data_IF_049418345399
#
_entry.id   IF_049418345399
#
_cell.length_a   1.000
_cell.length_b   1.000
_cell.length_c   1.000
_cell.angle_alpha   90.00
_cell.angle_beta   90.00
_cell.angle_gamma   90.00
#
_symmetry.space_group_name_H-M   'P 1'
#
loop_
_entity.id
_entity.type
_entity.pdbx_description
1 polymer ?
#
# COMPACT_ATOMS: atom_id res chain seq x y z
N UNK A 1 11.34 -1.71 9.07
CA UNK A 1 10.58 -1.78 7.79
C UNK A 1 9.96 -2.42 7.35
N UNK A 2 8.36 -2.35 7.09
CA UNK A 2 7.54 -3.14 6.01
C UNK A 2 8.44 -3.58 4.74
N UNK A 3 7.75 -4.68 4.67
CA UNK A 3 7.85 -5.79 3.19
C UNK A 3 7.21 -5.23 1.89
N UNK A 4 8.07 -4.56 1.23
CA UNK A 4 6.84 -4.80 -0.42
C UNK A 4 7.63 -5.37 -1.52
N UNK A 5 7.00 -4.83 -2.49
CA UNK A 5 7.70 -5.64 -4.24
C UNK A 5 6.97 -4.90 -4.95
N UNK A 6 7.54 -4.43 -5.62
CA UNK A 6 7.79 -3.27 -6.57
C UNK A 6 7.77 -4.32 -7.86
N UNK A 7 6.56 -3.57 -8.35
CA UNK A 7 5.98 -3.96 -10.32
C UNK A 7 6.23 -2.82 -11.15
N UNK A 8 7.43 -2.47 -11.53
CA UNK A 8 7.97 -1.42 -12.16
C UNK A 8 6.69 -1.33 -13.55
N UNK A 9 6.46 0.20 -13.45
CA UNK A 9 5.77 0.46 -14.71
C UNK A 9 6.68 -0.32 -16.38
N UNK A 10 6.08 -1.16 -16.97
CA UNK A 10 6.17 -1.58 -17.99
C UNK A 10 5.88 -0.25 -19.44
N UNK A 11 5.58 0.89 -19.07
CA UNK A 11 5.76 1.80 -20.35
C UNK A 11 6.45 3.33 -19.37
N UNK A 12 6.64 4.22 -20.42
CA UNK A 12 6.65 5.32 -19.49
C UNK A 12 6.45 6.07 -18.21
N UNK A 13 6.33 6.40 -17.13
CA UNK A 13 5.60 6.88 -16.12
C UNK A 13 5.15 8.13 -16.27
N UNK A 14 3.47 8.28 -16.32
CA UNK A 14 2.73 8.86 -16.77
C UNK A 14 1.54 9.52 -15.33
N UNK A 15 2.15 8.49 -14.69
CA UNK A 15 0.79 8.60 -13.34
C UNK A 15 1.59 8.70 -11.92
N UNK A 16 1.30 8.67 -10.73
CA UNK A 16 2.00 8.63 -9.22
C UNK A 16 2.08 6.90 -9.32
N UNK A 17 2.86 6.55 -8.16
CA UNK A 17 2.71 5.27 -8.07
C UNK A 17 1.52 4.93 -7.71
N UNK A 18 1.09 3.23 -7.20
CA UNK A 18 -0.01 3.06 -6.67
C UNK A 18 0.68 1.93 -5.51
N UNK A 19 0.23 2.53 -4.42
CA UNK A 19 0.59 0.93 -3.12
C UNK A 19 -0.55 0.38 -2.43
N UNK A 20 -0.91 -0.84 -2.67
CA UNK A 20 -1.76 -1.72 -2.53
C UNK A 20 -1.66 -2.32 -1.22
N UNK A 21 -2.43 -2.41 -0.11
CA UNK A 21 -2.95 -3.04 1.05
C UNK A 21 -3.69 -4.23 0.84
N UNK A 22 -3.33 -5.02 1.20
CA UNK A 22 -3.85 -6.42 1.34
C UNK A 22 -5.05 -6.57 2.99
N UNK A 23 -5.91 -7.30 2.25
CA UNK A 23 -6.96 -7.64 3.64
C UNK A 23 -6.22 -9.05 4.44
N UNK A 24 -6.83 -9.28 5.51
CA UNK A 24 -6.63 -9.84 7.27
C UNK A 24 -5.92 -11.21 5.97
N UNK A 25 -5.14 -11.93 6.72
CA UNK A 25 -4.54 -13.01 6.23
C UNK A 25 -3.97 -12.98 4.95
N UNK A 26 -4.17 -11.83 4.01
CA UNK A 26 -3.43 -11.77 2.52
C UNK A 26 -2.03 -11.25 2.96
N UNK A 27 -1.40 -11.28 1.66
CA UNK A 27 0.14 -10.57 1.48
C UNK A 27 0.21 -9.67 0.01
N UNK A 28 1.18 -9.29 0.29
CA UNK A 28 1.40 -8.70 -1.20
C UNK A 28 1.85 -9.50 -1.98
N UNK A 29 1.81 -10.75 -2.22
CA UNK A 29 2.38 -11.99 -3.32
C UNK A 29 0.70 -12.11 -3.75
N UNK A 30 -0.40 -11.89 -2.76
CA UNK A 30 -1.66 -12.52 -3.16
C UNK A 30 -2.27 -10.98 -4.75
N UNK A 31 -1.26 -10.29 -4.38
CA UNK A 31 -2.17 -8.93 -5.59
C UNK A 31 -1.18 -8.86 -6.91
N UNK A 32 -0.17 -10.05 -6.90
CA UNK A 32 0.72 -9.88 -8.31
C UNK A 32 0.53 -9.82 -9.63
N UNK A 33 -1.00 -11.01 -9.76
CA UNK A 33 -1.38 -10.91 -11.13
C UNK A 33 -1.82 -9.36 -11.46
N UNK A 34 -2.78 -8.49 -10.61
CA UNK A 34 -3.62 -7.45 -10.45
C UNK A 34 -2.58 -6.26 -10.15
N UNK A 35 -1.52 -6.05 -9.57
CA UNK A 35 -0.56 -5.25 -9.58
C UNK A 35 0.51 -4.91 -10.99
N UNK A 36 0.39 -6.16 -11.46
CA UNK A 36 1.54 -6.17 -12.94
C UNK A 36 0.34 -5.45 -13.95
N UNK A 37 -1.03 -6.30 -13.54
CA UNK A 37 -1.62 -5.61 -14.68
C UNK A 37 -1.70 -3.90 -14.07
N UNK A 38 -1.76 -3.42 -13.25
CA UNK A 38 -1.85 -2.13 -12.71
C UNK A 38 -0.61 -1.25 -13.42
N UNK A 39 0.00 -1.72 -13.55
CA UNK A 39 1.68 -1.09 -13.75
C UNK A 39 1.51 -1.21 -14.93
N UNK A 40 1.18 -0.22 -15.86
CA UNK A 40 1.31 -0.16 -17.33
C UNK A 40 2.27 1.18 -17.30
N UNK A 41 1.41 1.96 -16.87
CA UNK A 41 2.10 3.78 -16.77
C UNK A 41 2.64 4.38 -15.56
N UNK A 42 2.76 3.25 -14.09
CA UNK A 42 2.95 4.23 -12.92
C UNK A 42 3.44 2.48 -12.44
N UNK A 43 3.95 2.93 -11.33
CA UNK A 43 4.93 1.65 -10.15
C UNK A 43 3.99 1.24 -9.74
N UNK A 44 3.71 0.26 -9.23
CA UNK A 44 2.85 -0.69 -8.44
C UNK A 44 3.67 -1.41 -7.08
N UNK A 45 3.38 -0.98 -6.00
CA UNK A 45 4.02 -1.40 -4.49
C UNK A 45 3.23 -1.83 -3.88
N UNK A 46 3.56 -3.15 -3.69
CA UNK A 46 2.24 -3.96 -2.86
C UNK A 46 3.03 -4.34 -1.23
N UNK A 47 2.41 -3.81 -0.46
CA UNK A 47 2.71 -3.89 0.64
C UNK A 47 2.62 -5.14 1.76
N UNK A 48 3.49 -5.87 2.37
CA UNK A 48 3.28 -7.06 3.38
C UNK A 48 2.86 -5.67 4.67
N UNK A 49 1.41 -5.64 4.96
CA UNK A 49 1.11 -5.70 6.52
C UNK A 49 1.33 -6.09 7.70
N UNK A 50 1.47 -4.71 8.50
CA UNK A 50 2.14 -5.76 9.90
C UNK A 50 1.69 -7.27 10.46
N UNK A 51 2.06 -8.08 11.12
CA UNK A 51 1.80 -9.48 11.15
C UNK A 51 1.37 -10.42 9.97
N UNK A 52 1.82 -9.91 9.08
CA UNK A 52 1.54 -10.71 7.63
C UNK A 52 2.96 -10.62 6.69
N UNK A 53 3.02 -11.93 5.61
CA UNK A 53 4.60 -11.92 4.67
C UNK A 53 5.65 -11.71 5.61
N UNK A 54 6.29 -11.22 5.09
CA UNK A 54 7.58 -10.72 5.41
C UNK A 54 8.08 -9.64 6.07
N UNK A 55 7.07 -8.53 6.80
CA UNK A 55 6.82 -7.83 7.28
C UNK A 55 7.41 -8.10 8.85
N UNK A 56 7.53 -7.23 9.72
CA UNK A 56 7.33 -7.09 11.47
C UNK A 56 6.73 -7.99 12.13
N UNK A 57 6.51 -8.86 12.51
CA UNK A 57 5.45 -9.11 13.57
C UNK A 57 5.39 -8.32 15.09
N UNK A 58 4.37 -7.98 15.18
CA UNK A 58 4.58 -7.02 16.61
C UNK A 58 2.94 -7.06 17.47
N UNK A 59 3.00 -7.25 18.53
CA UNK A 59 2.17 -7.02 19.43
C UNK A 59 0.76 -6.20 19.06
N UNK A 60 0.91 -5.37 18.52
CA UNK A 60 0.03 -4.92 17.91
C UNK A 60 -0.28 -4.81 17.03
N UNK A 61 -2.23 -4.57 16.20
CA UNK A 61 -2.70 -5.07 15.67
C UNK A 61 -3.60 -4.08 15.18
N UNK A 62 -3.53 -2.52 15.19
CA UNK A 62 -5.25 -1.25 15.21
C UNK A 62 -4.77 -1.07 14.01
N UNK A 63 -5.98 -0.69 13.82
CA UNK A 63 -6.00 0.50 12.27
C UNK A 63 -5.32 2.03 12.14
N UNK A 64 -5.00 2.57 13.45
CA UNK A 64 -4.10 3.62 13.57
C UNK A 64 -2.91 2.92 13.27
N UNK A 65 -2.13 2.12 14.01
CA UNK A 65 -1.14 1.49 13.36
C UNK A 65 -0.67 0.86 12.25
N UNK A 66 -1.55 0.42 11.60
CA UNK A 66 -1.65 0.05 10.13
C UNK A 66 -2.02 0.85 8.94
N UNK A 67 -2.76 2.22 9.81
CA UNK A 67 -1.92 3.42 8.79
C UNK A 67 -0.78 4.37 9.27
N UNK A 68 0.17 4.13 10.08
CA UNK A 68 1.11 4.41 10.36
C UNK A 68 2.10 3.94 9.43
N UNK A 69 1.90 2.67 9.25
CA UNK A 69 2.77 1.96 8.58
C UNK A 69 2.71 1.90 7.52
N UNK A 70 1.39 2.54 6.70
CA UNK A 70 1.37 2.56 5.23
C UNK A 70 2.10 4.02 5.25
N UNK A 71 1.19 4.99 6.19
CA UNK A 71 2.64 6.40 5.71
C UNK A 71 4.14 6.52 5.60
N UNK A 72 4.29 5.42 6.24
CA UNK A 72 5.62 5.51 6.04
C UNK A 72 6.49 4.83 5.24
N UNK A 73 5.29 4.25 4.55
CA UNK A 73 5.78 3.47 3.07
C UNK A 73 5.98 4.25 1.96
N UNK A 74 4.88 5.10 2.21
CA UNK A 74 4.34 6.22 0.82
C UNK A 74 5.06 7.64 1.25
N UNK A 75 5.63 7.70 2.70
CA UNK A 75 7.08 8.95 2.79
C UNK A 75 8.37 8.84 2.36
N UNK A 76 8.42 7.15 2.36
CA UNK A 76 9.53 7.05 1.49
C UNK A 76 9.85 7.09 -0.32
N UNK A 77 8.53 7.25 -0.88
CA UNK A 77 8.24 7.42 -2.03
C UNK A 77 8.25 8.56 -2.77
N UNK A 78 8.39 9.62 -1.71
CA UNK A 78 9.18 10.84 -2.55
C UNK A 78 8.21 11.86 -2.85
N UNK A 79 6.55 11.59 -2.97
CA UNK A 79 6.32 11.97 -3.72
C UNK A 79 4.43 11.84 -3.51
N UNK A 80 3.64 12.36 -4.49
CA UNK A 80 2.01 12.14 -4.32
C UNK A 80 1.87 10.98 -4.70
N UNK A 81 1.21 9.83 -4.08
CA UNK A 81 0.71 8.32 -3.83
C UNK A 81 -0.60 8.26 -4.52
N UNK A 82 -0.99 7.25 -5.38
CA UNK A 82 -2.45 6.91 -4.65
C UNK A 82 -2.25 5.44 -4.05
N UNK A 83 -3.46 5.21 -3.47
CA UNK A 83 -3.67 4.20 -2.13
C UNK A 83 -4.66 2.94 -2.34
N UNK A 84 -4.37 1.98 -2.76
CA UNK A 84 -5.69 0.93 -2.83
C UNK A 84 -5.68 0.02 -1.68
N UNK A 85 -6.96 0.12 -0.92
CA UNK A 85 -6.58 -0.68 0.42
C UNK A 85 -8.12 -1.49 0.02
N UNK A 86 -7.81 -3.34 0.53
CA UNK A 86 -8.99 -4.59 0.29
C UNK A 86 -9.10 -4.52 1.67
N UNK A 87 -10.77 -4.50 1.96
CA UNK A 87 -11.07 -4.81 3.51
C UNK A 87 -9.97 -4.40 4.48
N UNK A 88 -9.31 -5.28 5.65
CA UNK A 88 -8.45 -4.37 6.49
C UNK A 88 -7.77 -3.84 5.95
N UNK A 89 -6.93 -4.16 4.88
CA UNK A 89 -5.94 -2.94 4.29
C UNK A 89 -6.92 -1.61 4.03
N UNK A 90 -8.07 -1.28 3.59
CA UNK A 90 -9.31 -0.59 2.77
C UNK A 90 -9.36 0.21 4.31
N UNK A 91 -9.78 -0.46 5.75
CA UNK A 91 -9.88 0.44 6.48
C UNK A 91 -8.88 1.04 7.06
N UNK A 92 -7.49 0.74 6.68
CA UNK A 92 -6.36 0.75 6.99
C UNK A 92 -6.13 2.18 6.36
N UNK A 93 -6.43 2.51 4.98
CA UNK A 93 -6.51 3.14 4.15
C UNK A 93 -6.99 4.50 4.44
N UNK A 94 -8.45 3.93 4.79
CA UNK A 94 -9.26 5.40 5.06
C UNK A 94 -9.02 6.13 6.56
N UNK A 95 -8.44 5.36 7.71
CA UNK A 95 -7.59 5.64 8.56
C UNK A 95 -6.41 6.59 8.71
N UNK A 96 -5.50 6.22 7.45
CA UNK A 96 -4.46 7.31 6.75
C UNK A 96 -5.05 8.26 6.44
N UNK A 97 -6.29 8.49 5.28
CA UNK A 97 -7.02 9.38 4.54
C UNK A 97 -7.66 10.60 6.03
N UNK A 98 -7.53 10.09 6.96
CA UNK A 98 -8.41 10.58 8.00
C UNK A 98 -7.15 11.75 9.18
N UNK A 99 -6.02 10.84 8.71
CA UNK A 99 -5.43 11.21 10.02
C UNK A 99 -3.65 11.32 9.30
N UNK A 100 -3.51 11.03 8.10
CA UNK A 100 -1.74 11.27 7.70
C UNK A 100 -1.90 11.47 6.42
N UNK A 101 -2.80 12.32 5.71
CA UNK A 101 -2.87 11.83 3.96
C UNK A 101 -2.02 13.25 3.14
N UNK A 102 -0.68 13.44 3.88
CA UNK A 102 0.00 14.33 3.45
C UNK A 102 0.41 13.88 2.06
N UNK A 103 1.08 12.02 1.75
CA UNK A 103 1.22 12.18 0.80
C UNK A 103 0.33 11.61 -0.33
N UNK A 104 -1.06 11.76 -0.05
CA UNK A 104 -2.02 10.57 -0.43
C UNK A 104 -2.23 11.60 -1.44
N UNK A 105 -2.74 11.27 -3.05
CA UNK A 105 -3.71 11.85 -4.22
C UNK A 105 -5.13 11.34 -4.34
N UNK A 106 -4.92 9.70 -4.22
CA UNK A 106 -6.16 8.97 -4.46
C UNK A 106 -5.96 8.08 -3.65
N UNK A 107 -7.88 7.42 -2.94
CA UNK A 107 -7.86 6.33 -2.59
C UNK A 107 -8.61 5.22 -3.35
N UNK A 108 -8.46 4.40 -2.73
CA UNK A 108 -9.31 3.49 -3.43
C UNK A 108 -9.72 1.96 -2.45
N UNK A 109 -11.04 2.05 -2.54
CA UNK A 109 -11.01 1.04 -0.75
C UNK A 109 -12.23 -0.26 -1.84
N UNK A 110 -11.78 -1.08 -1.86
CA UNK A 110 -12.26 -2.79 -1.70
C UNK A 110 -12.89 -3.18 -1.47
#
# INVERSE_FOLDING_TARGET
MFATTLHPAAQPITAPPLVIAHGLFGSARNWGVIAKRMADVRDVIAVDMRNHGASPHTPSHSYPDMAADLAEVMAQLGGPVDLMGHSMGGKAAMQLALTQPAHLRRLIVA
#
